data_IF_847910179689
#
_entry.id   IF_847910179689
#
_cell.length_a   1.000
_cell.length_b   1.000
_cell.length_c   1.000
_cell.angle_alpha   90.00
_cell.angle_beta   90.00
_cell.angle_gamma   90.00
#
_symmetry.space_group_name_H-M   'P 1'
#
loop_
_entity.id
_entity.type
_entity.pdbx_description
1 polymer ?
#
# COMPACT_ATOMS: atom_id res chain seq x y z
N UNK A 1 -40.75 -7.28 3.33
CA UNK A 1 -40.79 -5.72 3.24
C UNK A 1 -40.97 -4.67 4.25
N UNK A 2 -42.70 -4.51 4.47
CA UNK A 2 -42.93 -2.97 5.11
C UNK A 2 -42.43 -2.84 6.48
N UNK A 3 -42.51 -4.43 7.53
CA UNK A 3 -42.37 -4.76 8.40
C UNK A 3 -40.87 -3.91 9.16
N UNK A 4 -39.91 -4.54 7.66
CA UNK A 4 -38.16 -4.77 7.75
C UNK A 4 -38.11 -2.77 7.67
N UNK A 5 -39.12 -2.10 7.12
CA UNK A 5 -38.80 -0.67 6.80
C UNK A 5 -39.41 -0.27 7.79
N UNK A 6 -40.39 -0.36 8.20
CA UNK A 6 -40.76 0.29 9.80
C UNK A 6 -39.83 -0.06 11.40
N UNK A 7 -39.18 -0.86 11.22
CA UNK A 7 -38.24 -1.09 11.89
C UNK A 7 -37.01 -0.25 11.65
N UNK A 8 -36.67 -0.42 10.48
CA UNK A 8 -35.43 0.41 10.65
C UNK A 8 -35.11 2.02 10.58
N UNK A 9 -36.66 3.03 10.31
CA UNK A 9 -37.03 3.99 9.89
C UNK A 9 -37.48 3.93 11.16
N UNK A 10 -37.16 3.04 12.69
CA UNK A 10 -37.45 3.73 13.58
C UNK A 10 -36.19 3.48 14.50
N UNK A 11 -35.83 2.35 14.34
CA UNK A 11 -34.35 2.36 14.90
C UNK A 11 -33.78 3.61 14.70
N UNK A 12 -33.13 3.95 13.42
CA UNK A 12 -32.08 5.15 13.41
C UNK A 12 -32.80 6.38 12.93
N UNK A 13 -34.17 7.05 12.73
CA UNK A 13 -35.31 7.54 13.28
C UNK A 13 -34.60 8.53 11.74
N UNK A 14 -35.15 8.00 10.84
CA UNK A 14 -34.82 8.40 9.10
C UNK A 14 -36.36 8.14 8.70
N UNK A 15 -37.08 8.22 7.42
CA UNK A 15 -37.86 8.76 6.86
C UNK A 15 -38.06 7.21 6.26
N UNK A 16 -39.13 6.10 6.79
CA UNK A 16 -39.46 5.23 5.91
C UNK A 16 -39.12 5.01 4.33
N UNK A 17 -39.63 6.28 3.62
CA UNK A 17 -39.83 6.25 2.44
C UNK A 17 -38.16 5.69 1.79
N UNK A 18 -36.83 6.61 2.44
CA UNK A 18 -35.93 6.73 2.07
C UNK A 18 -35.20 4.88 2.80
N UNK A 19 -35.56 4.49 3.64
CA UNK A 19 -35.36 3.16 4.04
C UNK A 19 -35.69 1.63 2.92
N UNK A 20 -37.29 2.52 2.82
CA UNK A 20 -37.90 1.31 1.29
C UNK A 20 -36.95 1.65 0.56
N UNK A 21 -36.37 3.00 -0.02
CA UNK A 21 -35.34 2.75 -1.11
C UNK A 21 -34.15 2.34 -1.13
N UNK A 22 -33.45 2.25 0.14
CA UNK A 22 -32.37 1.27 0.56
C UNK A 22 -32.69 0.30 0.47
N UNK A 23 -33.42 -0.48 1.25
CA UNK A 23 -34.29 -1.81 0.85
C UNK A 23 -33.97 -3.06 -0.74
N UNK A 24 -34.77 -1.80 -1.27
CA UNK A 24 -34.76 -2.57 -2.52
C UNK A 24 -33.44 -2.57 -3.45
N UNK A 25 -31.98 -1.85 -3.08
CA UNK A 25 -30.71 -2.19 -3.46
C UNK A 25 -29.58 -2.62 -2.45
N UNK A 26 -29.49 -4.36 -2.20
CA UNK A 26 -29.53 -4.77 -1.37
C UNK A 26 -27.53 -4.14 -1.40
N UNK A 27 -27.07 -3.30 -1.61
CA UNK A 27 -25.32 -2.88 -1.66
C UNK A 27 -25.75 -1.55 -0.68
N UNK A 28 -26.51 -0.86 -1.44
CA UNK A 28 -26.85 0.54 -0.90
C UNK A 28 -27.46 0.21 0.62
N UNK A 29 -27.99 -0.78 0.64
CA UNK A 29 -28.75 -1.05 2.25
C UNK A 29 -27.92 -1.61 2.95
N UNK A 30 -26.94 -2.67 2.64
CA UNK A 30 -25.55 -2.96 3.36
C UNK A 30 -24.85 -2.11 3.77
N UNK A 31 -24.55 -0.90 2.96
CA UNK A 31 -23.39 0.02 3.36
C UNK A 31 -24.76 1.25 4.32
N UNK A 32 -25.43 0.95 4.19
CA UNK A 32 -26.05 2.12 5.26
C UNK A 32 -26.19 1.36 6.57
N UNK A 33 -26.16 0.15 6.65
CA UNK A 33 -26.82 -0.53 8.16
C UNK A 33 -24.90 -0.60 8.49
N UNK A 34 -24.16 -0.94 7.70
CA UNK A 34 -22.87 -0.31 8.55
C UNK A 34 -22.65 0.76 8.56
N UNK A 35 -23.00 1.88 7.61
CA UNK A 35 -22.43 3.24 8.46
C UNK A 35 -23.47 3.62 9.93
N UNK A 36 -24.33 2.99 9.91
CA UNK A 36 -24.77 2.98 11.09
C UNK A 36 -24.93 2.36 12.13
N UNK A 37 -24.21 1.27 12.49
CA UNK A 37 -24.02 0.38 13.11
C UNK A 37 -22.43 -0.43 13.79
N UNK A 38 -21.75 -0.50 12.52
CA UNK A 38 -20.52 -0.85 12.38
C UNK A 38 -19.06 0.10 12.73
N UNK A 39 -19.72 1.31 12.38
CA UNK A 39 -18.47 2.52 12.17
C UNK A 39 -18.53 3.11 13.19
N UNK A 40 -16.96 4.00 14.10
CA UNK A 40 -16.74 4.50 14.94
C UNK A 40 -18.30 5.38 15.19
N UNK A 41 -18.76 5.37 16.54
CA UNK A 41 -20.12 5.73 17.02
C UNK A 41 -21.66 5.12 16.40
N UNK A 42 -21.20 4.22 15.46
CA UNK A 42 -21.96 3.55 15.91
C UNK A 42 -22.25 2.05 16.85
N UNK A 43 -23.85 1.49 17.21
CA UNK A 43 -23.98 0.14 18.45
C UNK A 43 -23.25 -0.60 18.36
N UNK A 44 -22.60 -1.31 16.91
CA UNK A 44 -21.64 -2.66 17.07
C UNK A 44 -20.27 -2.05 16.99
N UNK A 45 -20.22 -0.75 17.03
CA UNK A 45 -18.74 -0.36 16.79
C UNK A 45 -18.14 -0.67 18.46
N UNK A 46 -17.01 -1.56 18.31
CA UNK A 46 -15.70 -1.93 19.33
C UNK A 46 -14.67 -0.86 19.54
N UNK A 47 -14.07 -0.36 20.20
CA UNK A 47 -12.44 0.35 20.08
C UNK A 47 -12.21 -0.90 19.94
N UNK A 48 -10.67 -0.85 19.26
CA UNK A 48 -9.67 -1.58 18.82
C UNK A 48 -8.62 -1.75 20.16
N UNK A 49 -8.18 -2.26 20.64
CA UNK A 49 -7.67 -2.70 21.55
C UNK A 49 -6.41 -4.13 21.72
N UNK A 50 -5.32 -3.74 22.44
CA UNK A 50 -4.35 -4.80 22.37
C UNK A 50 -5.27 -6.54 22.59
N UNK A 51 -6.13 -6.94 22.86
CA UNK A 51 -7.33 -8.10 22.95
C UNK A 51 -7.50 -8.40 21.90
N UNK A 52 -7.66 -7.46 21.15
CA UNK A 52 -8.94 -7.51 19.41
C UNK A 52 -7.80 -7.67 18.63
N UNK A 53 -6.86 -6.45 18.56
CA UNK A 53 -5.44 -6.26 17.48
C UNK A 53 -4.11 -6.30 17.57
N UNK A 54 -3.26 -7.27 17.40
CA UNK A 54 -1.91 -7.64 17.41
C UNK A 54 -1.53 -5.70 17.75
N UNK A 55 -0.09 -5.53 18.56
CA UNK A 55 0.71 -4.34 18.49
C UNK A 55 0.88 -4.51 17.47
N UNK A 56 1.51 -2.75 17.39
CA UNK A 56 2.37 -2.43 16.30
C UNK A 56 3.42 -3.38 15.80
N UNK A 57 4.36 -3.52 17.12
CA UNK A 57 5.40 -4.11 16.87
C UNK A 57 5.48 -5.94 16.99
N UNK A 58 4.48 -6.15 17.28
CA UNK A 58 4.52 -7.48 17.20
C UNK A 58 4.02 -7.95 15.48
N UNK A 59 3.01 -6.68 15.07
CA UNK A 59 2.77 -7.22 13.42
C UNK A 59 4.41 -6.74 12.72
N UNK A 60 5.07 -5.90 12.85
CA UNK A 60 6.57 -5.53 12.45
C UNK A 60 7.20 -7.09 12.40
N UNK A 61 6.99 -7.35 13.76
CA UNK A 61 8.46 -8.39 13.60
C UNK A 61 7.22 -9.90 12.90
N UNK A 62 6.06 -9.84 12.80
CA UNK A 62 5.79 -11.24 12.15
C UNK A 62 6.22 -10.94 10.77
N UNK A 63 5.88 -9.50 9.85
CA UNK A 63 6.19 -9.49 8.76
C UNK A 63 7.64 -9.75 8.84
N UNK A 64 8.65 -9.45 9.31
CA UNK A 64 10.07 -9.84 9.30
C UNK A 64 10.60 -10.98 9.48
N UNK A 65 9.65 -11.96 10.07
CA UNK A 65 9.63 -13.25 10.71
C UNK A 65 9.96 -13.96 8.96
N UNK A 66 8.71 -13.24 8.10
CA UNK A 66 8.60 -13.56 6.83
C UNK A 66 9.55 -13.49 5.96
N UNK A 67 10.44 -12.50 6.50
CA UNK A 67 11.34 -12.01 5.20
C UNK A 67 10.91 -11.39 4.26
N UNK A 68 9.52 -10.37 4.77
CA UNK A 68 8.56 -9.81 4.04
C UNK A 68 9.26 -8.29 4.57
N UNK A 69 8.19 -7.28 3.64
CA UNK A 69 8.73 -6.35 3.98
C UNK A 69 7.40 -5.24 4.49
N UNK A 70 8.09 -4.55 6.01
CA UNK A 70 6.82 -4.25 6.95
C UNK A 70 6.57 -3.10 5.80
N UNK A 71 5.61 -2.18 6.10
CA UNK A 71 5.33 -1.15 5.15
C UNK A 71 4.21 -0.53 5.73
N UNK A 72 4.20 0.63 6.27
CA UNK A 72 2.74 1.46 6.79
C UNK A 72 1.87 2.00 5.59
N UNK A 73 0.63 1.97 6.08
CA UNK A 73 -0.33 2.37 5.26
C UNK A 73 -0.94 3.70 5.24
N UNK A 74 -0.46 4.99 4.26
CA UNK A 74 -0.78 6.41 3.93
C UNK A 74 -2.33 6.38 3.74
N UNK A 75 -3.49 6.53 3.99
CA UNK A 75 -4.72 6.77 3.80
C UNK A 75 -5.25 8.39 2.69
N UNK A 76 -5.01 9.54 3.55
CA UNK A 76 -5.12 11.26 3.10
C UNK A 76 -4.67 12.40 3.29
N UNK A 77 -4.10 12.27 4.53
CA UNK A 77 -3.27 13.07 5.28
C UNK A 77 -4.25 13.84 6.40
N UNK A 78 -5.61 12.81 6.69
CA UNK A 78 -6.45 13.78 7.57
C UNK A 78 -5.94 12.94 9.04
N UNK A 79 -5.68 12.47 9.51
CA UNK A 79 -5.67 11.53 10.82
C UNK A 79 -4.56 12.23 11.63
N UNK A 80 -4.54 12.84 13.12
CA UNK A 80 -4.14 13.42 13.44
C UNK A 80 -2.25 13.12 13.48
N UNK A 81 -2.06 11.60 13.39
CA UNK A 81 -0.44 11.21 13.30
C UNK A 81 -0.48 11.77 11.73
N UNK A 82 -1.19 11.25 10.01
CA UNK A 82 -0.85 11.69 8.86
C UNK A 82 -0.97 13.06 8.51
N UNK A 83 -1.34 14.03 9.67
CA UNK A 83 -1.29 15.70 9.58
C UNK A 83 0.12 16.06 9.79
N UNK A 84 0.92 14.91 10.73
CA UNK A 84 1.92 15.27 10.82
C UNK A 84 3.19 13.87 10.27
N UNK A 85 3.25 14.21 8.84
CA UNK A 85 3.83 12.95 8.20
C UNK A 85 4.93 12.90 8.43
N UNK A 86 6.43 13.98 8.51
CA UNK A 86 7.60 13.32 9.12
C UNK A 86 7.49 13.03 10.76
N UNK A 87 7.26 13.14 11.77
CA UNK A 87 7.08 12.22 12.51
C UNK A 87 6.59 11.11 12.67
N UNK A 88 5.45 10.65 12.12
CA UNK A 88 4.85 9.76 11.66
C UNK A 88 5.71 8.64 10.94
N UNK A 89 6.09 9.17 10.11
CA UNK A 89 7.57 8.34 9.37
C UNK A 89 8.79 8.07 10.53
N UNK A 90 9.23 9.03 11.05
CA UNK A 90 10.31 8.92 11.41
C UNK A 90 9.96 7.48 12.57
N UNK A 91 8.80 7.80 12.99
CA UNK A 91 8.08 6.82 14.51
C UNK A 91 7.86 5.30 13.86
N UNK A 92 7.80 5.35 12.54
CA UNK A 92 7.32 3.70 12.08
C UNK A 92 8.87 2.98 11.66
N UNK A 93 9.82 4.34 10.96
CA UNK A 93 11.32 4.00 10.83
C UNK A 93 12.19 2.76 11.90
N UNK A 94 11.93 4.16 12.95
CA UNK A 94 12.58 3.54 14.22
C UNK A 94 11.70 2.12 14.56
N UNK A 95 10.55 1.93 14.19
CA UNK A 95 10.00 0.91 14.91
C UNK A 95 10.14 -0.92 13.36
N UNK A 96 10.67 -0.32 12.13
CA UNK A 96 11.31 -1.28 11.61
C UNK A 96 10.45 -1.12 10.03
N UNK A 97 9.70 -0.45 9.81
CA UNK A 97 9.03 -0.23 8.84
C UNK A 97 10.20 0.39 7.48
N UNK A 98 9.94 -0.17 6.34
CA UNK A 98 10.74 0.13 5.65
C UNK A 98 10.17 0.29 4.01
N UNK A 99 8.88 0.60 4.43
CA UNK A 99 8.20 1.14 2.77
C UNK A 99 6.71 1.71 3.51
N UNK A 100 6.59 2.10 2.25
CA UNK A 100 5.04 2.78 2.46
C UNK A 100 4.02 2.27 1.72
N UNK A 101 2.59 2.55 1.30
CA UNK A 101 1.70 2.09 0.92
C UNK A 101 0.27 3.19 0.45
N UNK A 102 0.30 3.14 -0.63
CA UNK A 102 -0.64 4.83 -0.86
C UNK A 102 -1.73 4.21 -1.62
N UNK A 103 -3.14 5.15 -1.79
CA UNK A 103 -4.17 4.39 -2.54
C UNK A 103 -4.24 5.81 -3.38
N UNK A 104 -3.70 5.79 -4.54
CA UNK A 104 -3.81 7.13 -4.87
C UNK A 104 -5.34 7.86 -5.41
N UNK A 105 -5.60 7.38 -6.35
CA UNK A 105 -7.14 8.02 -6.81
C UNK A 105 -8.16 8.48 -5.75
N UNK A 106 -7.81 8.44 -4.14
CA UNK A 106 -8.37 8.71 -3.06
C UNK A 106 -8.10 9.96 -2.76
N UNK A 107 -6.88 10.43 -3.61
CA UNK A 107 -5.91 11.72 -2.92
C UNK A 107 -6.57 12.78 -3.22
N UNK A 108 -6.80 12.73 -4.84
CA UNK A 108 -6.81 13.78 -6.01
C UNK A 108 -8.46 14.05 -6.93
N UNK A 109 -9.58 13.07 -6.83
CA UNK A 109 -10.13 13.10 -7.48
C UNK A 109 -11.80 13.53 -6.31
N UNK A 110 -11.93 14.93 -6.00
CA UNK A 110 -13.05 15.33 -5.50
C UNK A 110 -13.43 16.61 -6.57
N UNK A 111 -15.01 16.63 -6.19
CA UNK A 111 -15.56 17.61 -7.29
C UNK A 111 -15.38 19.00 -6.42
N UNK A 112 -14.79 18.84 -4.73
CA UNK A 112 -14.53 20.48 -4.25
C UNK A 112 -12.89 20.75 -4.45
N UNK A 113 -13.21 22.05 -4.65
CA UNK A 113 -11.65 22.65 -5.38
C UNK A 113 -10.64 22.43 -3.90
N UNK A 114 -11.68 23.41 -3.18
CA UNK A 114 -10.70 23.00 -1.51
C UNK A 114 -10.12 21.96 -0.69
N UNK A 115 -11.08 21.09 -0.83
CA UNK A 115 -10.73 19.77 -0.51
C UNK A 115 -9.70 18.85 -1.14
N UNK A 116 -10.06 19.08 -2.50
CA UNK A 116 -8.94 18.75 -3.61
C UNK A 116 -7.30 18.99 -3.66
N UNK A 117 -7.70 20.56 -3.57
CA UNK A 117 -6.23 21.14 -3.17
C UNK A 117 -5.30 20.46 -1.82
N UNK A 118 -5.89 20.50 -0.68
CA UNK A 118 -5.36 20.27 0.33
C UNK A 118 -5.12 18.55 0.42
N UNK A 119 -5.79 17.55 -0.53
CA UNK A 119 -5.67 16.01 -0.53
C UNK A 119 -4.43 15.83 -1.30
N UNK A 120 -4.12 16.81 -2.21
CA UNK A 120 -2.85 16.47 -3.26
C UNK A 120 -2.02 17.21 -2.66
N UNK A 121 -2.26 18.42 -1.72
CA UNK A 121 -0.79 18.67 -1.33
C UNK A 121 -0.35 17.91 -0.14
N UNK A 122 -1.03 17.15 0.71
CA UNK A 122 -0.92 16.18 1.53
C UNK A 122 0.51 14.99 0.90
N UNK A 123 -0.70 14.33 0.26
CA UNK A 123 0.02 13.44 -0.81
C UNK A 123 1.37 13.86 -2.03
N UNK A 124 1.45 15.30 -1.80
CA UNK A 124 2.98 15.43 -2.39
C UNK A 124 3.71 15.72 -1.36
N UNK A 125 3.73 16.45 -0.44
CA UNK A 125 4.26 15.97 0.70
C UNK A 125 4.65 14.71 1.45
N UNK A 126 3.55 13.83 1.21
CA UNK A 126 3.48 12.37 2.10
C UNK A 126 4.95 11.51 0.54
N UNK A 127 4.92 11.77 -0.37
CA UNK A 127 5.60 11.37 -1.18
C UNK A 127 7.14 11.86 -1.72
N UNK A 128 6.98 13.04 -1.28
CA UNK A 128 8.20 14.04 -0.79
C UNK A 128 9.06 13.63 0.26
N UNK A 129 8.24 13.12 1.60
CA UNK A 129 8.98 12.73 2.96
C UNK A 129 9.43 10.79 2.54
N UNK A 130 8.50 10.40 1.74
CA UNK A 130 9.13 8.84 1.89
C UNK A 130 9.87 8.66 0.76
N UNK A 131 10.49 9.65 -0.36
CA UNK A 131 11.58 10.00 -1.31
C UNK A 131 13.18 10.19 -0.24
N UNK A 132 12.38 11.05 0.49
CA UNK A 132 13.93 11.88 1.69
C UNK A 132 14.39 10.61 2.58
N UNK A 133 13.57 9.93 2.86
CA UNK A 133 13.65 8.48 3.82
C UNK A 133 14.32 7.33 3.10
N UNK A 134 14.11 7.71 1.69
CA UNK A 134 14.46 6.52 0.52
C UNK A 134 13.49 5.03 0.99
N UNK A 135 12.29 5.17 0.99
CA UNK A 135 11.50 4.31 1.27
C UNK A 135 10.49 4.28 -0.14
N UNK A 136 10.46 2.91 -0.94
CA UNK A 136 9.23 2.45 -1.80
C UNK A 136 8.39 2.84 -1.49
N UNK A 137 7.63 3.26 -2.76
CA UNK A 137 6.00 3.42 -2.61
C UNK A 137 5.32 2.44 -3.25
N UNK A 138 4.65 1.56 -2.66
CA UNK A 138 3.51 1.14 -3.36
C UNK A 138 2.49 1.41 -3.27
N UNK A 139 1.88 1.10 -4.64
CA UNK A 139 0.18 2.09 -5.11
C UNK A 139 -0.47 0.96 -5.21
N UNK A 140 -1.86 1.09 -5.30
CA UNK A 140 -2.65 0.29 -5.40
C UNK A 140 -3.63 0.82 -5.42
N UNK A 141 -5.33 0.17 -6.30
CA UNK A 141 -6.50 0.32 -6.09
C UNK A 141 -7.00 -0.20 -4.61
N UNK A 142 -7.83 0.39 -4.05
CA UNK A 142 -8.81 0.36 -2.76
C UNK A 142 -9.97 -0.63 -3.01
N UNK A 143 -9.65 -1.60 -4.18
CA UNK A 143 -10.91 -2.12 -5.09
C UNK A 143 -12.18 -2.98 -3.92
N UNK A 144 -12.50 -2.43 -2.74
CA UNK A 144 -13.20 -2.88 -1.82
C UNK A 144 -14.81 -2.78 -2.03
N UNK A 145 -15.57 -1.31 -3.01
CA UNK A 145 -16.59 -0.77 -3.38
C UNK A 145 -16.79 -1.01 -4.56
N UNK A 146 -18.33 -1.55 -5.26
CA UNK A 146 -18.36 -1.60 -6.20
C UNK A 146 -18.46 -0.13 -7.09
N UNK A 147 -17.66 0.02 -8.69
CA UNK A 147 -17.67 1.36 -9.04
C UNK A 147 -16.52 1.71 -8.48
N UNK A 148 -15.74 1.41 -8.20
CA UNK A 148 -13.99 1.88 -8.11
C UNK A 148 -13.30 1.46 -9.57
N UNK A 149 -12.18 1.77 -9.67
CA UNK A 149 -11.57 1.68 -11.00
C UNK A 149 -10.68 0.44 -10.49
N UNK A 150 -10.59 -0.36 -11.72
CA UNK A 150 -9.66 -1.83 -11.47
C UNK A 150 -8.08 -0.96 -11.46
N UNK A 151 -8.02 -0.05 -12.16
CA UNK A 151 -6.25 0.90 -12.30
C UNK A 151 -6.59 2.22 -12.38
N UNK A 152 -5.73 2.92 -11.30
CA UNK A 152 -6.03 4.24 -10.61
C UNK A 152 -5.43 5.22 -12.03
N UNK A 153 -5.42 6.13 -12.25
CA UNK A 153 -5.47 6.94 -13.06
C UNK A 153 -4.10 7.83 -13.33
N UNK A 154 -3.32 7.02 -13.74
CA UNK A 154 -1.72 7.82 -13.26
C UNK A 154 -1.77 9.10 -14.48
N UNK A 155 -2.73 9.20 -15.54
CA UNK A 155 -2.69 10.42 -16.19
C UNK A 155 -3.01 11.37 -15.95
N UNK A 156 -3.62 11.39 -14.79
CA UNK A 156 -4.07 12.67 -13.96
C UNK A 156 -3.05 13.86 -13.49
N UNK A 157 -2.43 14.87 -13.53
CA UNK A 157 -1.86 15.53 -13.07
C UNK A 157 -1.03 15.05 -11.84
N UNK A 158 -2.24 15.41 -10.84
CA UNK A 158 -1.78 14.75 -9.48
C UNK A 158 -0.64 13.29 -9.56
N UNK A 159 -0.82 12.79 -10.15
CA UNK A 159 -0.21 11.72 -10.05
C UNK A 159 0.42 11.47 -11.04
N UNK A 160 0.39 11.79 -12.02
CA UNK A 160 1.56 12.09 -13.46
C UNK A 160 3.29 12.95 -12.64
N UNK A 161 2.90 13.43 -11.58
CA UNK A 161 3.97 14.15 -11.45
C UNK A 161 4.95 12.96 -10.51
N UNK A 162 4.48 12.24 -9.73
CA UNK A 162 4.51 11.05 -8.80
C UNK A 162 5.50 10.00 -9.61
N UNK A 163 4.70 9.46 -10.82
CA UNK A 163 4.84 8.21 -11.57
C UNK A 163 5.79 7.72 -11.53
N UNK A 164 7.16 8.40 -11.01
CA UNK A 164 8.57 7.60 -11.28
C UNK A 164 8.65 7.23 -10.34
N UNK A 165 8.28 7.89 -8.92
CA UNK A 165 8.20 7.19 -7.65
C UNK A 165 7.55 6.24 -6.97
N UNK A 166 6.48 5.86 -8.01
CA UNK A 166 5.49 5.06 -8.14
C UNK A 166 5.77 3.44 -8.19
N UNK A 167 6.54 3.98 -9.76
CA UNK A 167 7.10 2.73 -10.76
C UNK A 167 8.98 2.30 -10.11
N UNK A 168 9.13 3.23 -9.53
CA UNK A 168 10.08 2.55 -8.33
C UNK A 168 9.98 1.61 -7.50
N UNK A 169 9.39 2.40 -6.61
CA UNK A 169 8.74 1.56 -5.54
C UNK A 169 7.80 0.06 -6.18
N UNK A 170 7.48 -0.28 -6.89
CA UNK A 170 6.69 -1.37 -7.72
C UNK A 170 8.07 -2.21 -8.22
N UNK A 171 8.57 -1.70 -9.24
CA UNK A 171 10.03 -2.38 -9.34
C UNK A 171 10.81 -3.28 -8.16
N UNK A 172 10.93 -2.54 -6.71
CA UNK A 172 11.77 -2.93 -5.38
C UNK A 172 10.60 -4.22 -5.07
N UNK A 173 9.30 -4.20 -5.26
CA UNK A 173 8.48 -5.21 -5.03
C UNK A 173 8.39 -6.19 -5.91
N UNK A 174 8.85 -5.98 -7.16
CA UNK A 174 9.19 -7.46 -8.23
C UNK A 174 10.78 -7.65 -7.89
N UNK A 175 11.64 -6.57 -7.71
CA UNK A 175 12.83 -6.94 -7.56
C UNK A 175 12.97 -7.85 -6.27
N UNK A 176 12.51 -7.57 -4.99
CA UNK A 176 12.62 -8.48 -3.32
C UNK A 176 11.95 -9.60 -4.38
N UNK A 177 11.07 -9.91 -4.92
CA UNK A 177 9.96 -11.17 -5.13
C UNK A 177 11.35 -11.63 -6.00
N UNK A 178 12.07 -11.06 -7.07
CA UNK A 178 12.92 -12.03 -7.77
C UNK A 178 14.07 -12.47 -7.08
N UNK A 179 14.76 -11.21 -6.01
CA UNK A 179 16.00 -11.88 -5.42
C UNK A 179 15.67 -13.02 -3.92
N UNK A 180 14.69 -13.10 -3.65
CA UNK A 180 13.72 -13.64 -2.55
C UNK A 180 13.74 -14.92 -3.24
N UNK A 181 13.53 -15.42 -4.34
CA UNK A 181 12.64 -16.35 -4.72
C UNK A 181 14.20 -17.29 -5.78
N UNK A 182 15.20 -16.29 -6.11
CA UNK A 182 16.01 -17.51 -6.45
C UNK A 182 17.57 -16.98 -6.15
N UNK A 183 17.92 -15.97 -5.47
CA UNK A 183 19.15 -15.77 -4.60
C UNK A 183 19.19 -15.76 -2.74
N UNK A 184 17.56 -16.18 -2.66
CA UNK A 184 17.74 -16.26 -1.25
C UNK A 184 17.33 -14.83 -0.45
N UNK A 185 17.87 -13.38 -1.30
CA UNK A 185 18.03 -12.01 -0.73
C UNK A 185 16.35 -11.35 -0.50
N UNK A 186 16.44 -11.07 0.54
CA UNK A 186 14.99 -10.44 1.29
C UNK A 186 15.37 -9.00 1.21
N UNK A 187 14.29 -7.72 0.86
CA UNK A 187 14.55 -6.68 0.70
C UNK A 187 15.18 -6.26 2.44
N UNK A 188 14.38 -6.51 3.47
CA UNK A 188 14.53 -6.69 4.59
C UNK A 188 16.03 -7.13 5.38
N UNK A 189 17.14 -7.50 4.53
CA UNK A 189 18.52 -8.62 5.01
C UNK A 189 19.39 -7.39 5.58
N UNK A 190 19.84 -7.05 6.04
CA UNK A 190 21.16 -6.53 6.83
C UNK A 190 21.96 -6.13 5.70
N UNK A 191 22.85 -7.24 5.80
CA UNK A 191 23.67 -7.85 4.43
C UNK A 191 23.18 -8.84 3.32
N UNK A 192 23.84 -8.68 2.21
CA UNK A 192 23.99 -9.45 1.15
C UNK A 192 24.53 -9.13 0.08
N UNK A 193 25.67 -10.63 -0.48
CA UNK A 193 27.12 -10.31 -1.03
C UNK A 193 28.27 -9.64 -0.18
N UNK A 194 28.27 -10.09 1.05
CA UNK A 194 29.09 -9.38 1.89
C UNK A 194 29.01 -7.85 1.97
N UNK A 195 27.86 -6.96 1.60
CA UNK A 195 28.29 -5.66 1.50
C UNK A 195 26.57 -5.69 2.50
N UNK A 196 27.06 -4.24 3.14
CA UNK A 196 25.69 -3.48 4.19
C UNK A 196 25.59 -2.22 3.23
N UNK A 197 24.38 -2.19 2.33
CA UNK A 197 23.76 -0.84 1.99
C UNK A 197 22.76 -0.11 2.72
N UNK A 198 23.40 1.02 2.05
CA UNK A 198 22.64 2.60 2.60
C UNK A 198 20.87 2.02 2.13
N UNK A 199 20.19 2.75 2.50
CA UNK A 199 18.62 2.71 2.19
C UNK A 199 18.99 3.53 0.55
N UNK A 200 19.73 4.27 0.33
CA UNK A 200 19.41 4.66 -0.92
C UNK A 200 19.89 3.47 -1.62
N UNK A 201 20.98 3.04 -1.25
CA UNK A 201 21.61 1.97 -2.32
C UNK A 201 21.03 1.16 -2.45
N UNK A 202 20.07 0.48 -1.40
CA UNK A 202 19.22 -0.58 -1.53
C UNK A 202 17.96 -0.53 -2.11
N UNK A 203 17.71 0.94 -1.99
CA UNK A 203 15.99 0.58 -2.83
C UNK A 203 16.52 1.00 -4.09
N UNK A 204 17.98 1.74 -5.21
CA UNK A 204 18.26 1.45 -6.15
C UNK A 204 18.48 -0.09 -6.59
N UNK A 205 18.91 -0.74 -6.09
CA UNK A 205 19.63 -1.84 -6.49
C UNK A 205 17.92 -3.07 -6.34
N UNK A 206 17.62 -3.37 -6.02
CA UNK A 206 15.56 -3.83 -5.98
C UNK A 206 14.97 -3.41 -6.97
N UNK A 207 15.08 -2.35 -6.92
CA UNK A 207 14.65 -1.62 -8.00
C UNK A 207 15.04 -1.49 -9.85
N UNK A 208 16.19 -1.49 -9.30
CA UNK A 208 17.04 -1.67 -10.93
C UNK A 208 16.74 -3.39 -11.07
N UNK A 209 17.02 -4.41 -10.16
CA UNK A 209 16.34 -6.18 -10.04
C UNK A 209 15.18 -6.03 -10.98
N UNK A 210 13.87 -5.29 -10.13
CA UNK A 210 12.89 -5.40 -10.56
C UNK A 210 12.51 -4.67 -12.26
N UNK A 211 13.35 -3.85 -12.61
CA UNK A 211 13.31 -2.80 -13.60
C UNK A 211 13.64 -4.20 -14.61
N UNK A 212 13.94 -5.06 -14.97
CA UNK A 212 14.28 -6.16 -15.82
C UNK A 212 13.10 -6.79 -16.62
N UNK A 213 13.01 -6.82 -17.49
CA UNK A 213 11.32 -7.74 -18.36
C UNK A 213 11.03 -8.61 -17.66
N UNK A 214 10.00 -9.15 -17.81
CA UNK A 214 9.59 -10.80 -17.15
C UNK A 214 10.34 -11.46 -17.80
N UNK A 215 11.36 -12.26 -16.97
CA UNK A 215 12.26 -13.30 -17.51
C UNK A 215 12.18 -14.34 -18.42
N UNK A 216 12.04 -14.36 -19.52
CA UNK A 216 11.98 -15.63 -20.71
C UNK A 216 11.77 -16.94 -20.06
N UNK A 217 11.65 -18.07 -20.74
CA UNK A 217 11.56 -19.33 -20.41
C UNK A 217 13.06 -19.77 -20.09
N UNK A 218 13.37 -19.51 -20.50
CA UNK A 218 15.25 -19.96 -20.75
C UNK A 218 16.08 -19.36 -19.46
N UNK A 219 15.75 -18.07 -18.98
CA UNK A 219 16.22 -17.40 -18.02
C UNK A 219 15.56 -17.65 -16.51
N UNK A 220 14.26 -18.12 -16.77
CA UNK A 220 13.50 -18.85 -15.55
C UNK A 220 13.99 -19.98 -15.00
N UNK A 221 14.42 -20.71 -16.15
CA UNK A 221 14.91 -22.37 -16.32
C UNK A 221 16.47 -21.76 -15.30
N UNK A 222 17.62 -21.39 -15.73
CA UNK A 222 18.84 -20.86 -15.51
C UNK A 222 18.66 -20.48 -14.38
N UNK A 223 17.84 -19.24 -13.99
CA UNK A 223 18.04 -19.03 -12.53
C UNK A 223 17.43 -20.13 -11.53
N UNK A 224 16.42 -20.70 -11.74
CA UNK A 224 15.49 -22.17 -11.16
C UNK A 224 16.73 -23.10 -10.74
N UNK A 225 17.73 -23.15 -11.81
CA UNK A 225 18.88 -24.28 -11.90
C UNK A 225 20.23 -24.11 -11.13
N UNK A 226 20.63 -22.31 -10.95
CA UNK A 226 21.25 -21.64 -10.27
C UNK A 226 21.27 -22.37 -8.51
N UNK A 227 22.50 -22.14 -8.00
CA UNK A 227 22.88 -21.54 -6.66
C UNK A 227 22.47 -20.33 -6.49
N UNK A 228 21.98 -20.12 -5.32
CA UNK A 228 21.49 -18.83 -4.83
C UNK A 228 22.81 -17.84 -5.09
N UNK A 229 24.17 -18.02 -5.20
CA UNK A 229 24.86 -16.93 -5.02
C UNK A 229 24.84 -16.39 -6.45
N UNK A 230 25.28 -17.58 -7.50
CA UNK A 230 24.65 -17.58 -8.82
C UNK A 230 23.82 -16.95 -9.48
N UNK A 231 22.68 -17.09 -8.65
CA UNK A 231 21.65 -16.40 -9.15
C UNK A 231 22.10 -14.98 -8.92
N UNK A 232 22.15 -14.69 -8.02
CA UNK A 232 21.99 -13.24 -7.28
C UNK A 232 23.15 -12.89 -8.21
N UNK A 233 24.52 -13.01 -8.36
CA UNK A 233 25.47 -12.63 -9.69
C UNK A 233 25.00 -12.55 -10.77
N UNK A 234 24.06 -13.10 -11.69
CA UNK A 234 23.29 -13.47 -12.73
C UNK A 234 22.61 -11.73 -12.67
N UNK A 235 21.62 -11.43 -11.95
CA UNK A 235 20.90 -10.59 -11.65
C UNK A 235 21.25 -9.49 -11.46
N UNK A 236 22.08 -9.36 -10.25
CA UNK A 236 22.91 -8.18 -10.45
C UNK A 236 23.68 -7.83 -11.89
N UNK A 237 24.23 -8.71 -12.32
CA UNK A 237 24.93 -8.55 -13.73
C UNK A 237 23.79 -8.18 -15.01
N UNK A 238 22.78 -8.54 -15.12
CA UNK A 238 21.68 -8.18 -15.93
C UNK A 238 21.35 -7.00 -15.39
N UNK A 239 20.59 -6.85 -13.94
CA UNK A 239 19.90 -5.33 -13.50
C UNK A 239 21.44 -4.29 -14.05
N UNK A 240 22.85 -4.30 -13.48
CA UNK A 240 23.93 -3.37 -14.24
C UNK A 240 23.43 -3.57 -15.38
N UNK A 241 23.38 -4.36 -16.43
CA UNK A 241 22.92 -3.72 -17.76
C UNK A 241 21.85 -3.31 -18.51
N UNK A 242 20.91 -3.66 -17.60
CA UNK A 242 19.42 -3.24 -17.64
C UNK A 242 19.03 -4.35 -19.30
N UNK A 243 19.48 -5.59 -18.60
CA UNK A 243 19.29 -6.79 -20.14
C UNK A 243 19.80 -8.25 -19.40
N UNK A 244 18.74 -8.63 -19.24
CA UNK A 244 19.00 -10.33 -19.30
C UNK A 244 20.72 -10.90 -20.29
N UNK A 245 21.51 -11.46 -19.52
CA UNK A 245 22.84 -11.97 -19.71
C UNK A 245 22.80 -13.61 -20.60
#
# INVERSE_FOLDING_TARGET
>A
AAQAVAYWADAFSIDPAEVNAKIANTNAFAEFLRSKLIKRGGLGYQQPTAQTFPLLDDVIAAIQECRAIPMCAWLDGASQAEQKPEPFLQTLIAKGVVAVNIIPDRNWNFKDKDVQAKKIAALDEFVRLSRRYHLPINVGTEGNKPGQRLVDDFSAEAMRRHHQAFLEGAQVMVGHTRLLRYANVSYIDPTFDGRELTPEQRLAFFASVGALPAPPPNVRKKLTDSAPDQAFAYLSDSAAKHAWQ
#
